data_IF_937521731542
#
_entry.id   IF_937521731542
#
_cell.length_a   1.000
_cell.length_b   1.000
_cell.length_c   1.000
_cell.angle_alpha   90.00
_cell.angle_beta   90.00
_cell.angle_gamma   90.00
#
_symmetry.space_group_name_H-M   'P 1'
#
loop_
_entity.id
_entity.type
_entity.pdbx_description
1 polymer ?
#
# COMPACT_ATOMS: atom_id res chain seq x y z
N UNK A 1 14.15 36.18 -25.77
CA UNK A 1 13.18 35.85 -26.32
C UNK A 1 12.86 34.12 -26.18
N UNK A 2 14.47 33.84 -25.94
CA UNK A 2 14.36 32.41 -25.11
C UNK A 2 13.87 31.75 -24.03
N UNK A 3 14.06 32.45 -23.19
CA UNK A 3 13.60 32.35 -21.47
C UNK A 3 12.52 32.25 -21.83
N UNK A 4 11.16 32.47 -22.47
CA UNK A 4 9.63 32.83 -22.88
C UNK A 4 9.35 31.50 -23.47
N UNK A 5 9.93 31.34 -25.18
CA UNK A 5 10.11 30.08 -25.47
C UNK A 5 9.99 28.52 -24.38
N UNK A 6 11.25 28.53 -23.63
CA UNK A 6 11.34 27.76 -22.87
C UNK A 6 10.08 27.47 -21.94
N UNK A 7 9.80 28.47 -21.33
CA UNK A 7 8.77 28.23 -20.16
C UNK A 7 7.30 28.04 -21.00
N UNK A 8 6.90 28.08 -22.13
CA UNK A 8 5.97 27.61 -22.92
C UNK A 8 6.10 26.22 -23.15
N UNK A 9 7.39 26.43 -23.74
CA UNK A 9 7.67 24.67 -24.20
C UNK A 9 7.25 23.49 -22.62
N UNK A 10 8.11 24.32 -21.34
CA UNK A 10 7.88 23.31 -20.22
C UNK A 10 6.00 23.31 -19.78
N UNK A 11 5.38 24.22 -20.23
CA UNK A 11 3.85 24.54 -19.79
C UNK A 11 3.09 23.42 -20.62
N UNK A 12 3.21 23.64 -21.87
CA UNK A 12 2.88 22.53 -22.95
C UNK A 12 3.27 20.78 -22.81
N UNK A 13 4.34 20.70 -22.07
CA UNK A 13 4.58 19.42 -21.86
C UNK A 13 3.62 18.96 -20.70
N UNK A 14 3.62 19.30 -19.67
CA UNK A 14 2.63 19.24 -18.74
C UNK A 14 0.83 19.06 -18.98
N UNK A 15 0.64 20.06 -20.20
CA UNK A 15 -0.89 19.93 -20.77
C UNK A 15 -1.07 18.49 -21.58
N UNK A 16 0.25 18.33 -22.34
CA UNK A 16 -0.12 17.01 -23.25
C UNK A 16 -0.16 15.65 -22.34
N UNK A 17 -0.19 15.95 -20.54
CA UNK A 17 -0.02 14.68 -19.96
C UNK A 17 -2.15 14.65 -19.21
N UNK A 18 -2.79 14.88 -20.08
CA UNK A 18 -4.03 15.29 -19.22
C UNK A 18 -4.98 14.06 -20.15
N UNK A 19 -4.49 13.46 -20.76
CA UNK A 19 -5.29 11.75 -21.07
C UNK A 19 -5.10 11.24 -20.52
N UNK A 20 -5.74 11.57 -19.30
CA UNK A 20 -5.46 10.19 -17.99
C UNK A 20 -7.33 10.01 -17.61
N UNK A 21 -8.20 10.36 -18.55
CA UNK A 21 -9.67 10.42 -18.72
C UNK A 21 -10.58 10.06 -20.08
N UNK A 22 -9.73 9.06 -20.08
CA UNK A 22 -10.50 7.98 -21.32
C UNK A 22 -10.02 6.70 -20.98
N UNK A 23 -11.49 5.63 -20.68
CA UNK A 23 -11.63 4.61 -20.52
C UNK A 23 -10.40 3.94 -22.17
N UNK A 24 -9.56 3.23 -22.47
CA UNK A 24 -8.66 2.23 -23.12
C UNK A 24 -10.05 1.83 -23.64
N UNK A 25 -11.08 2.24 -24.89
CA UNK A 25 -11.68 1.10 -25.40
C UNK A 25 -10.94 0.08 -26.09
N UNK A 26 -11.24 -1.04 -25.72
CA UNK A 26 -10.14 -1.92 -26.43
C UNK A 26 -10.48 -2.03 -28.08
N UNK A 27 -9.46 -0.76 -28.75
CA UNK A 27 -9.56 -1.24 -30.76
C UNK A 27 -9.30 -2.69 -30.54
N UNK A 28 -10.43 -3.24 -30.95
CA UNK A 28 -10.57 -4.74 -31.47
C UNK A 28 -9.32 -4.69 -33.09
N UNK A 29 -8.35 -4.34 -32.94
CA UNK A 29 -7.59 -4.58 -34.31
C UNK A 29 -7.17 -6.09 -34.60
N UNK A 30 -8.41 -6.20 -35.61
CA UNK A 30 -8.59 -7.59 -36.00
C UNK A 30 -7.75 -7.90 -37.43
N UNK A 31 -6.09 -8.31 -36.94
CA UNK A 31 -5.07 -8.78 -37.69
C UNK A 31 -5.22 -10.16 -37.24
N UNK A 32 -5.46 -10.49 -38.30
CA UNK A 32 -5.61 -12.02 -38.51
C UNK A 32 -4.19 -12.42 -39.58
N UNK A 33 -2.92 -12.73 -38.46
CA UNK A 33 -2.33 -13.88 -38.90
C UNK A 33 -2.34 -15.53 -38.08
N UNK A 34 -2.74 -16.13 -39.79
CA UNK A 34 -2.67 -17.32 -39.89
C UNK A 34 -1.63 -18.19 -39.55
N UNK A 35 -1.90 -19.05 -38.31
CA UNK A 35 -1.08 -20.28 -37.58
C UNK A 35 -1.13 -21.69 -37.70
N UNK A 36 -0.46 -22.35 -38.27
CA UNK A 36 -1.24 -24.04 -38.89
C UNK A 36 -1.72 -24.68 -37.77
N UNK A 37 -2.42 -25.50 -38.31
CA UNK A 37 -3.02 -26.85 -37.93
C UNK A 37 -1.98 -27.69 -37.16
N UNK A 38 -2.00 -27.97 -35.90
CA UNK A 38 -1.14 -29.56 -35.00
C UNK A 38 -3.44 -29.98 -34.77
N UNK A 39 -3.62 -30.69 -35.08
CA UNK A 39 -4.52 -31.55 -34.38
C UNK A 39 -4.47 -32.55 -33.53
N UNK A 40 -4.98 -31.66 -32.46
CA UNK A 40 -4.66 -32.30 -31.10
C UNK A 40 -6.46 -31.69 -30.59
N UNK A 41 -7.28 -32.77 -31.57
CA UNK A 41 -8.84 -32.96 -30.82
C UNK A 41 -8.96 -33.03 -29.44
N UNK A 42 -8.53 -31.95 -28.58
CA UNK A 42 -8.82 -32.26 -26.70
C UNK A 42 -10.70 -31.52 -26.91
N UNK A 43 -10.63 -32.30 -26.69
CA UNK A 43 -12.39 -31.90 -26.56
C UNK A 43 -13.04 -31.18 -25.13
N UNK A 44 -12.41 -29.40 -25.48
CA UNK A 44 -12.40 -28.98 -24.55
C UNK A 44 -14.25 -28.50 -24.62
N UNK A 45 -14.71 -28.65 -23.13
CA UNK A 45 -15.91 -28.31 -23.08
C UNK A 45 -16.54 -26.78 -23.10
N UNK A 46 -17.00 -26.27 -23.53
CA UNK A 46 -17.59 -24.90 -23.62
C UNK A 46 -17.46 -24.16 -22.64
N UNK A 47 -17.43 -24.71 -21.21
CA UNK A 47 -17.26 -24.87 -19.81
C UNK A 47 -16.11 -23.83 -19.71
N UNK A 48 -15.03 -24.52 -20.17
CA UNK A 48 -13.73 -24.52 -20.05
C UNK A 48 -13.53 -23.57 -20.89
N UNK A 49 -13.55 -22.85 -21.91
CA UNK A 49 -13.00 -22.05 -22.72
C UNK A 49 -13.67 -20.56 -22.81
N UNK A 50 -14.75 -20.92 -22.01
CA UNK A 50 -15.28 -19.36 -21.45
C UNK A 50 -14.42 -18.82 -19.78
N UNK A 51 -13.81 -19.52 -19.66
CA UNK A 51 -13.42 -19.41 -18.26
C UNK A 51 -11.77 -18.24 -18.23
N UNK A 52 -11.44 -18.40 -19.03
CA UNK A 52 -10.42 -17.51 -19.70
C UNK A 52 -10.44 -16.01 -19.75
N UNK A 53 -11.29 -15.29 -19.83
CA UNK A 53 -11.34 -14.18 -20.40
C UNK A 53 -12.41 -13.62 -19.33
N UNK A 54 -11.79 -12.84 -17.68
CA UNK A 54 -12.46 -11.90 -17.01
C UNK A 54 -12.19 -12.06 -15.57
N UNK A 55 -10.64 -11.96 -15.51
CA UNK A 55 -10.24 -11.76 -14.23
C UNK A 55 -10.12 -9.92 -14.81
N UNK A 56 -11.41 -9.17 -14.94
CA UNK A 56 -11.11 -7.95 -15.19
C UNK A 56 -9.93 -7.22 -14.14
N UNK A 57 -9.01 -6.58 -15.12
CA UNK A 57 -7.91 -6.01 -13.96
C UNK A 57 -8.32 -5.29 -13.42
N UNK A 58 -8.56 -5.31 -11.91
CA UNK A 58 -9.36 -4.37 -11.27
C UNK A 58 -8.36 -3.19 -10.77
N UNK A 59 -8.61 -2.20 -12.34
CA UNK A 59 -7.69 -1.00 -12.22
C UNK A 59 -7.64 -0.43 -10.17
N UNK A 60 -7.00 -1.04 -9.49
CA UNK A 60 -6.89 -0.50 -8.11
C UNK A 60 -7.40 1.29 -8.64
N UNK A 61 -8.53 1.51 -8.39
CA UNK A 61 -8.35 3.02 -8.50
C UNK A 61 -8.00 3.69 -6.77
N UNK A 62 -6.68 3.59 -6.68
CA UNK A 62 -6.48 4.15 -5.35
C UNK A 62 -6.57 4.19 -3.49
N UNK A 63 -7.07 5.04 -3.27
CA UNK A 63 -7.50 4.51 -1.87
C UNK A 63 -8.81 5.20 -1.54
N UNK A 64 -10.11 4.52 -1.47
CA UNK A 64 -11.27 4.56 -1.72
C UNK A 64 -11.51 5.03 -3.08
N UNK A 65 -11.17 4.53 -4.27
CA UNK A 65 -12.02 4.54 -5.51
C UNK A 65 -11.18 6.04 -6.16
N UNK A 66 -10.53 6.73 -4.97
CA UNK A 66 -10.05 7.87 -5.57
C UNK A 66 -8.81 7.92 -6.37
N UNK A 67 -8.20 8.18 -7.26
CA UNK A 67 -7.02 8.10 -7.75
C UNK A 67 -6.44 9.51 -7.60
N UNK A 68 -4.79 9.62 -7.82
CA UNK A 68 -3.81 10.43 -7.92
C UNK A 68 -4.52 12.07 -8.29
N UNK A 69 -5.42 12.16 -9.84
CA UNK A 69 -5.92 13.78 -10.11
C UNK A 69 -7.02 13.92 -9.07
N UNK A 70 -7.97 13.42 -8.96
CA UNK A 70 -9.16 13.16 -7.60
C UNK A 70 -8.38 13.90 -6.55
N UNK A 71 -7.81 13.39 -5.84
CA UNK A 71 -7.21 13.93 -4.57
C UNK A 71 -6.47 15.36 -4.89
N UNK A 72 -5.51 15.44 -5.89
CA UNK A 72 -4.95 16.69 -6.40
C UNK A 72 -5.97 17.97 -6.34
N UNK A 73 -7.19 17.43 -7.18
CA UNK A 73 -8.05 18.36 -7.07
C UNK A 73 -8.65 19.15 -5.75
N UNK A 74 -8.99 17.74 -4.84
CA UNK A 74 -9.56 18.29 -3.37
C UNK A 74 -8.05 18.96 -2.68
N UNK A 75 -6.77 18.37 -2.93
CA UNK A 75 -5.93 19.40 -2.33
C UNK A 75 -5.57 20.88 -2.69
N UNK A 76 -6.18 20.75 -4.15
CA UNK A 76 -6.16 22.37 -4.38
C UNK A 76 -7.77 23.39 -4.19
N UNK A 77 -8.40 22.87 -4.02
CA UNK A 77 -9.39 23.34 -2.95
C UNK A 77 -9.19 23.43 -1.88
N UNK A 78 -9.10 22.72 -0.94
CA UNK A 78 -8.69 22.77 0.30
C UNK A 78 -7.48 23.86 0.79
N UNK A 79 -6.38 24.11 -0.45
CA UNK A 79 -5.47 24.97 -0.03
C UNK A 79 -5.83 26.44 -0.38
N UNK A 80 -7.04 26.42 -1.36
CA UNK A 80 -7.46 27.89 -1.73
C UNK A 80 -8.69 28.05 -0.21
N UNK A 81 -9.29 27.19 0.67
CA UNK A 81 -10.19 27.66 1.55
C UNK A 81 -8.98 27.98 2.73
N UNK A 82 -8.04 27.12 3.02
CA UNK A 82 -7.24 27.17 4.23
C UNK A 82 -6.30 28.05 4.10
N UNK A 83 -5.66 28.28 2.99
CA UNK A 83 -4.44 28.83 2.49
C UNK A 83 -3.45 28.10 2.35
N UNK A 84 -2.45 28.33 1.82
CA UNK A 84 -1.14 26.98 0.91
C UNK A 84 -0.46 27.21 2.58
N UNK A 85 -0.46 28.33 3.14
CA UNK A 85 0.22 28.53 4.71
C UNK A 85 -0.08 27.48 5.47
N UNK A 86 -1.35 27.53 6.07
CA UNK A 86 -1.87 26.80 6.92
C UNK A 86 -2.05 24.90 6.72
N UNK A 87 -1.84 24.84 5.30
CA UNK A 87 -1.70 23.60 4.77
C UNK A 87 -0.55 22.80 5.21
N UNK A 88 0.55 23.65 4.82
CA UNK A 88 2.29 23.67 5.35
C UNK A 88 2.33 23.30 7.26
N UNK A 89 1.84 24.61 7.16
CA UNK A 89 1.97 24.45 9.26
C UNK A 89 1.56 23.35 9.45
N UNK A 90 0.19 22.74 9.28
CA UNK A 90 -0.80 21.21 9.42
C UNK A 90 0.57 20.28 9.20
N UNK A 91 1.28 20.27 8.05
CA UNK A 91 2.42 19.43 7.50
C UNK A 91 2.82 18.95 8.28
N UNK A 92 3.44 19.96 9.08
CA UNK A 92 4.99 20.33 9.64
C UNK A 92 4.61 19.71 10.80
N UNK A 93 3.46 20.14 11.40
CA UNK A 93 3.07 19.42 12.94
C UNK A 93 2.76 17.71 12.77
N UNK A 94 1.89 17.50 12.04
CA UNK A 94 1.97 16.06 11.51
C UNK A 94 2.95 15.44 11.30
N UNK A 95 3.87 15.96 10.31
CA UNK A 95 5.07 15.16 9.75
C UNK A 95 6.45 15.24 11.46
N UNK A 96 6.42 15.76 12.15
CA UNK A 96 6.82 15.62 13.47
C UNK A 96 6.52 14.49 14.40
N UNK A 97 5.20 14.75 14.82
CA UNK A 97 3.93 13.64 15.62
C UNK A 97 4.42 12.36 14.59
N UNK A 98 4.37 12.40 13.06
CA UNK A 98 4.63 11.11 12.41
C UNK A 98 5.89 10.09 12.89
N UNK A 99 6.90 11.58 13.02
CA UNK A 99 8.18 11.11 12.64
C UNK A 99 8.23 10.57 14.30
N UNK A 100 8.04 11.25 15.52
CA UNK A 100 8.91 10.71 16.85
C UNK A 100 7.28 9.28 17.09
N UNK A 101 6.58 8.98 16.27
CA UNK A 101 5.77 7.65 16.54
C UNK A 101 6.67 6.77 15.64
N UNK A 102 7.55 6.95 14.59
CA UNK A 102 8.70 5.74 14.68
C UNK A 102 9.67 5.28 15.47
N UNK A 103 9.98 6.06 16.30
CA UNK A 103 10.97 5.32 18.01
C UNK A 103 9.84 4.47 18.69
N UNK A 104 8.60 4.83 18.52
CA UNK A 104 7.58 4.25 19.42
C UNK A 104 7.50 2.34 18.74
N UNK A 105 7.00 1.97 17.87
CA UNK A 105 7.37 0.36 17.34
C UNK A 105 9.00 -0.07 17.59
N UNK A 106 9.85 1.07 17.71
CA UNK A 106 11.38 0.07 18.01
C UNK A 106 11.87 -0.05 19.81
N UNK A 107 11.08 0.85 20.52
CA UNK A 107 10.97 1.11 21.80
C UNK A 107 10.02 -0.21 22.28
N UNK A 108 8.95 -0.55 21.77
CA UNK A 108 7.93 -1.54 21.70
C UNK A 108 8.34 -2.88 21.59
N UNK A 109 9.07 -2.65 20.66
CA UNK A 109 9.51 -4.21 20.45
C UNK A 109 10.88 -4.32 21.31
N UNK A 110 11.66 -3.58 20.97
CA UNK A 110 12.87 -3.69 22.70
C UNK A 110 12.09 -4.25 23.88
N UNK A 111 11.15 -3.75 24.64
CA UNK A 111 10.41 -3.95 25.63
C UNK A 111 9.34 -5.24 25.73
N UNK A 112 9.26 -5.57 24.51
CA UNK A 112 8.61 -6.90 24.30
C UNK A 112 9.74 -7.89 24.74
N UNK A 113 10.84 -8.03 24.34
CA UNK A 113 12.05 -8.69 23.82
C UNK A 113 12.50 -8.62 25.22
N UNK A 114 12.59 -8.15 26.05
CA UNK A 114 12.72 -7.78 27.21
C UNK A 114 12.13 -8.22 28.64
N UNK A 115 10.55 -8.02 27.99
CA UNK A 115 9.28 -8.66 29.19
C UNK A 115 9.21 -10.18 28.73
N UNK A 116 10.02 -10.55 27.53
CA UNK A 116 9.83 -12.39 27.13
C UNK A 116 10.52 -12.90 28.29
N UNK A 117 12.30 -12.22 28.10
CA UNK A 117 13.14 -12.90 29.28
C UNK A 117 12.96 -12.55 30.42
N UNK A 118 13.10 -11.49 30.87
CA UNK A 118 12.14 -11.07 32.52
C UNK A 118 11.09 -11.94 32.77
N UNK A 119 10.20 -12.31 31.59
CA UNK A 119 9.03 -13.62 32.09
C UNK A 119 9.46 -14.85 32.20
N UNK A 120 10.32 -15.37 31.28
CA UNK A 120 10.91 -16.55 31.17
C UNK A 120 11.89 -16.62 33.04
N UNK A 121 12.49 -15.75 33.10
CA UNK A 121 13.22 -15.93 34.04
C UNK A 121 12.43 -15.71 35.34
N UNK A 122 11.42 -14.89 35.28
CA UNK A 122 10.44 -14.98 36.37
C UNK A 122 10.05 -16.31 36.51
N UNK A 123 9.19 -17.06 35.09
CA UNK A 123 8.71 -18.36 35.53
C UNK A 123 9.70 -19.69 36.01
N UNK A 124 11.10 -19.53 35.67
CA UNK A 124 12.41 -20.75 35.87
C UNK A 124 12.26 -20.18 37.25
N UNK A 125 12.48 -18.95 38.25
CA UNK A 125 12.59 -18.53 39.63
C UNK A 125 11.37 -19.34 40.53
N UNK A 126 9.88 -18.60 39.21
CA UNK A 126 8.79 -19.29 40.24
C UNK A 126 8.85 -21.22 40.42
N UNK A 127 9.29 -21.45 39.49
CA UNK A 127 9.17 -23.21 39.19
C UNK A 127 10.42 -23.52 40.61
N UNK A 128 11.71 -22.98 40.24
CA UNK A 128 12.68 -23.08 41.92
C UNK A 128 12.27 -23.03 43.07
N UNK A 129 11.03 -21.83 43.23
CA UNK A 129 10.73 -21.77 44.24
C UNK A 129 9.58 -22.51 44.81
N UNK A 130 8.62 -22.87 43.73
CA UNK A 130 7.71 -24.11 43.54
C UNK A 130 8.35 -25.63 44.20
N UNK A 131 9.47 -25.76 44.14
CA UNK A 131 9.97 -26.85 44.04
C UNK A 131 10.59 -27.32 45.48
N UNK A 132 11.11 -25.64 46.59
CA UNK A 132 11.31 -25.90 48.02
C UNK A 132 10.09 -25.99 48.38
N UNK A 133 9.19 -25.43 48.25
CA UNK A 133 8.29 -26.04 49.15
C UNK A 133 7.64 -27.18 49.15
N UNK A 134 7.68 -27.96 48.54
CA UNK A 134 7.56 -29.63 48.86
C UNK A 134 8.42 -30.46 49.65
N UNK A 135 9.84 -30.02 50.06
CA UNK A 135 10.76 -30.53 50.89
C UNK A 135 10.41 -30.84 52.14
N UNK A 136 9.64 -29.48 52.91
CA UNK A 136 9.62 -29.08 54.16
C UNK A 136 8.26 -29.80 54.75
N UNK A 137 7.35 -30.40 54.25
CA UNK A 137 5.94 -30.97 54.74
C UNK A 137 5.99 -32.40 54.76
N UNK A 138 7.25 -32.95 54.65
CA UNK A 138 7.08 -34.59 55.05
C UNK A 138 8.35 -34.75 55.77
N UNK A 139 8.02 -34.21 57.33
CA UNK A 139 8.79 -34.78 58.33
C UNK A 139 8.62 -34.46 59.63
N UNK A 140 7.51 -34.31 59.88
CA UNK A 140 6.60 -34.75 61.36
C UNK A 140 5.76 -35.59 61.74
#
# INVERSE_FOLDING_TARGET
MNRLVSTIAVLASILASTTAFAPSLPLATRTGTFSPNTAVNEYQPASLQRQRKSVAQVQTMGLFGLGAPEIGIVLVAAAFLLGPDKLASLGKDAGKIAGELKEVPKEFQAGMAEGEASAKAMKEKQQAETAVVEKDTTTE
#
